data_IF_121772018249
#
_entry.id   IF_121772018249
#
_cell.length_a   1.000
_cell.length_b   1.000
_cell.length_c   1.000
_cell.angle_alpha   90.00
_cell.angle_beta   90.00
_cell.angle_gamma   90.00
#
_symmetry.space_group_name_H-M   'P 1'
#
loop_
_entity.id
_entity.type
_entity.pdbx_description
1 polymer ?
#
# COMPACT_ATOMS: atom_id res chain seq x y z
N UNK A 1 17.11 -47.91 2.15
CA UNK A 1 17.56 -47.89 3.15
C UNK A 1 19.20 -46.93 2.44
N UNK A 2 19.45 -47.26 1.18
CA UNK A 2 20.60 -45.97 0.76
C UNK A 2 19.72 -44.56 1.08
N UNK A 3 18.39 -44.22 0.56
CA UNK A 3 17.80 -42.73 0.70
C UNK A 3 17.12 -42.91 2.35
N UNK A 4 16.96 -43.51 3.44
CA UNK A 4 16.65 -43.49 4.79
C UNK A 4 18.01 -43.08 5.28
N UNK A 5 19.33 -43.31 4.78
CA UNK A 5 20.51 -43.28 5.57
C UNK A 5 20.89 -41.87 5.06
N UNK A 6 20.92 -41.51 4.02
CA UNK A 6 21.41 -40.02 3.71
C UNK A 6 20.29 -39.34 3.23
N UNK A 7 19.06 -39.63 3.48
CA UNK A 7 17.91 -38.95 3.31
C UNK A 7 17.02 -39.15 4.83
N UNK A 8 17.10 -39.45 5.53
CA UNK A 8 16.65 -39.28 7.06
C UNK A 8 14.89 -38.67 7.01
N UNK A 9 13.86 -39.79 7.20
CA UNK A 9 12.76 -39.23 7.33
C UNK A 9 12.74 -37.96 8.13
N UNK A 10 11.66 -36.97 7.97
CA UNK A 10 11.50 -36.14 8.77
C UNK A 10 11.50 -35.93 10.04
N UNK A 11 12.35 -35.43 11.34
CA UNK A 11 12.25 -35.35 12.55
C UNK A 11 10.70 -36.11 13.30
N UNK A 12 10.53 -36.83 14.18
CA UNK A 12 9.18 -37.12 14.59
C UNK A 12 8.53 -35.83 14.81
N UNK A 13 6.42 -35.88 14.26
CA UNK A 13 6.39 -34.56 14.95
C UNK A 13 6.16 -34.36 16.19
N UNK A 14 6.62 -32.79 16.46
CA UNK A 14 6.89 -32.62 18.26
C UNK A 14 5.19 -32.41 18.58
N UNK A 15 4.77 -32.85 19.53
CA UNK A 15 3.59 -33.03 20.16
C UNK A 15 3.14 -31.29 19.88
N UNK A 16 2.25 -30.54 19.19
CA UNK A 16 1.79 -29.71 19.57
C UNK A 16 0.92 -28.71 20.88
N UNK A 17 2.21 -27.83 21.68
CA UNK A 17 2.08 -27.10 22.07
C UNK A 17 0.66 -26.71 22.54
N UNK A 18 -0.07 -26.96 23.42
CA UNK A 18 -1.35 -26.48 23.92
C UNK A 18 -1.08 -24.49 23.64
N UNK A 19 -0.17 -23.96 23.46
CA UNK A 19 -0.26 -22.47 23.53
C UNK A 19 0.28 -22.33 21.82
N UNK A 20 0.12 -23.65 20.96
CA UNK A 20 0.77 -23.06 19.76
C UNK A 20 -0.28 -22.78 18.68
N UNK A 21 -1.89 -22.22 18.74
CA UNK A 21 -2.66 -21.47 18.23
C UNK A 21 -2.38 -20.28 18.72
N UNK A 22 -2.15 -19.79 20.13
CA UNK A 22 -1.70 -18.67 20.46
C UNK A 22 -0.90 -17.64 19.82
N UNK A 23 0.30 -18.62 19.15
CA UNK A 23 1.57 -18.64 19.22
C UNK A 23 1.42 -18.17 17.19
N UNK A 24 0.55 -18.86 16.72
CA UNK A 24 0.11 -18.79 15.47
C UNK A 24 -0.36 -17.69 15.38
N UNK A 25 -1.14 -17.09 16.03
CA UNK A 25 -2.37 -15.48 16.41
C UNK A 25 -1.28 -14.54 16.25
N UNK A 26 -0.37 -15.06 17.40
CA UNK A 26 0.94 -13.94 17.24
C UNK A 26 1.94 -13.20 15.99
N UNK A 27 1.56 -15.15 15.73
CA UNK A 27 2.65 -14.51 14.33
C UNK A 27 2.31 -14.08 13.11
N UNK A 28 0.59 -14.15 13.20
CA UNK A 28 -0.21 -13.75 11.87
C UNK A 28 0.18 -12.91 11.63
N UNK A 29 0.19 -11.98 10.83
CA UNK A 29 0.43 -10.74 9.75
C UNK A 29 1.00 -10.15 8.35
N UNK A 30 0.76 -9.08 7.82
CA UNK A 30 1.89 -8.87 7.01
C UNK A 30 3.22 -9.18 7.06
N UNK A 31 4.15 -9.04 6.33
CA UNK A 31 5.59 -9.57 6.23
C UNK A 31 6.17 -8.70 5.00
N UNK A 32 7.14 -8.31 4.72
CA UNK A 32 7.94 -7.48 3.70
C UNK A 32 9.50 -8.64 3.89
N UNK A 33 9.91 -8.56 2.69
CA UNK A 33 11.43 -8.99 2.46
C UNK A 33 12.40 -7.57 2.67
N UNK A 34 13.02 -7.72 3.45
CA UNK A 34 14.61 -7.03 3.98
C UNK A 34 15.46 -5.96 2.65
N UNK A 35 15.50 -7.01 1.27
CA UNK A 35 15.89 -6.95 0.02
C UNK A 35 15.01 -5.87 -0.61
N UNK A 36 14.99 -4.80 -0.30
CA UNK A 36 14.15 -3.80 -0.69
C UNK A 36 14.63 -2.62 -0.95
N UNK A 37 14.29 -1.07 -1.73
CA UNK A 37 14.93 0.01 -1.81
C UNK A 37 13.74 0.15 -0.33
N UNK A 38 14.51 1.65 0.51
CA UNK A 38 13.59 1.55 1.62
C UNK A 38 13.58 3.70 1.10
N UNK A 39 14.08 4.40 0.61
CA UNK A 39 14.39 6.06 0.54
C UNK A 39 14.25 5.62 -1.40
N UNK A 40 14.34 4.99 -2.10
CA UNK A 40 14.19 5.26 -3.50
C UNK A 40 12.46 5.31 -3.86
N UNK A 41 12.08 5.32 -5.15
CA UNK A 41 10.92 5.29 -5.78
C UNK A 41 10.71 3.46 -5.62
N UNK A 42 11.68 2.89 -6.10
CA UNK A 42 11.92 1.38 -6.02
C UNK A 42 10.65 0.79 -4.64
N UNK A 43 10.62 1.47 -3.48
CA UNK A 43 9.78 1.22 -2.68
C UNK A 43 8.28 0.67 -3.13
N UNK A 44 8.18 1.52 -3.72
CA UNK A 44 6.65 1.48 -4.11
C UNK A 44 6.29 -0.65 -4.93
N UNK A 45 7.78 -0.99 -5.16
CA UNK A 45 7.39 -2.50 -5.78
C UNK A 45 6.98 -3.07 -4.38
N UNK A 46 7.18 -2.87 -3.24
CA UNK A 46 6.64 -3.64 -1.90
C UNK A 46 5.03 -3.17 -2.19
N UNK A 47 4.26 -2.55 -2.92
CA UNK A 47 2.87 -2.37 -2.77
C UNK A 47 2.25 -3.73 -3.72
N UNK A 48 3.30 -4.20 -4.73
CA UNK A 48 2.70 -5.73 -5.47
C UNK A 48 3.25 -6.90 -4.72
N UNK A 49 3.55 -6.80 -3.71
CA UNK A 49 4.41 -7.79 -2.47
C UNK A 49 4.27 -7.93 -1.11
N UNK A 50 3.06 -8.49 -0.49
CA UNK A 50 2.78 -8.84 0.74
C UNK A 50 3.57 -10.37 0.78
N UNK A 51 4.22 -10.75 2.04
CA UNK A 51 4.06 -11.61 2.77
C UNK A 51 3.26 -12.01 3.77
N UNK A 52 1.96 -12.72 3.16
CA UNK A 52 0.76 -12.94 4.05
C UNK A 52 1.05 -14.10 4.93
N UNK A 53 1.08 -13.86 6.58
CA UNK A 53 0.87 -14.99 7.20
C UNK A 53 -0.62 -14.99 7.95
N UNK A 54 -1.38 -16.46 7.57
CA UNK A 54 -2.49 -16.35 8.40
C UNK A 54 -2.24 -17.84 9.76
N UNK A 55 -2.65 -17.42 10.68
CA UNK A 55 -3.19 -18.49 11.72
C UNK A 55 -4.42 -18.99 11.16
N UNK A 56 -4.26 -20.82 10.96
CA UNK A 56 -5.14 -22.06 10.57
C UNK A 56 -5.49 -22.46 12.07
N UNK A 57 -5.96 -23.70 12.00
CA UNK A 57 -6.11 -24.77 12.85
C UNK A 57 -5.02 -25.05 13.54
N UNK A 58 -5.32 -25.35 14.86
CA UNK A 58 -4.29 -26.29 15.55
C UNK A 58 -2.96 -25.46 15.41
N UNK A 59 -2.91 -24.01 15.67
CA UNK A 59 -1.29 -23.70 15.32
C UNK A 59 -0.66 -23.60 14.26
N UNK A 60 -1.07 -24.04 13.08
CA UNK A 60 -0.43 -24.04 11.62
C UNK A 60 -0.61 -22.62 11.10
N UNK A 61 0.13 -22.26 10.47
CA UNK A 61 0.28 -21.07 9.77
C UNK A 61 -0.08 -21.26 7.97
N UNK A 62 -0.95 -20.47 7.01
CA UNK A 62 -1.09 -20.41 5.66
C UNK A 62 0.08 -18.66 5.62
N UNK A 63 1.24 -19.38 4.98
CA UNK A 63 2.09 -18.35 4.12
C UNK A 63 2.07 -18.33 2.35
N UNK A 64 0.95 -16.76 2.15
CA UNK A 64 1.62 -16.49 0.93
C UNK A 64 2.19 -15.55 0.52
N UNK A 65 3.27 -15.61 -0.87
CA UNK A 65 4.06 -14.81 -0.71
C UNK A 65 4.68 -14.68 -2.00
N UNK A 66 4.90 -14.07 -2.89
CA UNK A 66 5.97 -13.85 -4.21
C UNK A 66 6.51 -15.47 -4.66
N UNK A 67 6.99 -15.89 -3.61
CA UNK A 67 7.98 -17.48 -4.23
C UNK A 67 6.89 -18.68 -4.46
N UNK A 68 5.71 -18.34 -4.08
CA UNK A 68 5.14 -19.67 -3.63
C UNK A 68 4.02 -19.09 -2.35
N UNK A 69 2.98 -20.17 -2.53
CA UNK A 69 2.32 -20.49 -0.92
C UNK A 69 2.84 -21.80 -0.17
N UNK A 70 2.69 -21.31 1.12
CA UNK A 70 3.71 -22.30 1.80
C UNK A 70 2.42 -22.59 3.33
N UNK A 71 2.46 -24.10 3.57
CA UNK A 71 1.79 -24.33 4.68
C UNK A 71 2.49 -25.04 6.10
N UNK A 72 2.82 -24.19 6.91
CA UNK A 72 3.70 -24.14 8.06
C UNK A 72 3.02 -24.84 9.60
N UNK A 73 4.06 -26.07 9.75
CA UNK A 73 3.44 -26.63 11.05
C UNK A 73 4.40 -26.61 12.37
N UNK A 74 4.37 -25.69 13.44
CA UNK A 74 4.93 -25.51 14.08
C UNK A 74 5.81 -27.13 14.85
N UNK A 75 6.77 -27.00 14.40
CA UNK A 75 7.69 -28.10 15.26
C UNK A 75 8.62 -27.54 16.39
N UNK A 76 8.26 -26.31 17.21
CA UNK A 76 9.05 -25.83 18.26
C UNK A 76 8.48 -24.13 18.62
N UNK A 77 8.58 -23.63 19.31
CA UNK A 77 8.66 -21.74 19.66
C UNK A 77 8.78 -21.44 18.60
N UNK A 78 7.44 -20.58 18.06
CA UNK A 78 8.41 -19.49 16.93
C UNK A 78 9.32 -20.73 15.64
N UNK A 79 8.69 -21.44 15.46
CA UNK A 79 9.55 -22.64 14.80
C UNK A 79 8.49 -23.38 14.02
N UNK A 80 8.17 -22.70 12.88
CA UNK A 80 7.63 -23.88 11.63
C UNK A 80 8.41 -24.72 10.92
N UNK A 81 7.55 -25.52 9.92
CA UNK A 81 7.77 -26.47 8.83
C UNK A 81 7.25 -26.66 7.68
N UNK A 82 8.17 -26.72 6.94
CA UNK A 82 6.75 -26.25 5.46
C UNK A 82 6.10 -27.74 5.33
N UNK A 83 4.64 -27.98 5.34
CA UNK A 83 4.40 -29.42 5.33
C UNK A 83 4.80 -29.66 3.52
N UNK A 84 5.14 -29.51 2.88
CA UNK A 84 5.71 -29.76 1.41
C UNK A 84 6.84 -30.18 1.27
N UNK A 85 7.86 -28.71 1.29
CA UNK A 85 9.28 -28.59 0.87
C UNK A 85 10.08 -29.46 1.99
N UNK A 86 9.90 -29.15 3.72
CA UNK A 86 10.31 -30.08 4.68
C UNK A 86 11.26 -28.97 5.01
N UNK A 87 11.62 -27.54 4.71
CA UNK A 87 12.06 -26.49 5.08
C UNK A 87 11.67 -25.93 6.11
N UNK A 88 12.39 -25.21 6.97
CA UNK A 88 12.27 -24.30 8.40
C UNK A 88 12.10 -23.23 7.88
N UNK A 89 10.99 -22.36 8.79
CA UNK A 89 10.40 -21.07 8.68
C UNK A 89 10.59 -20.90 10.42
N UNK A 90 11.57 -19.47 10.93
CA UNK A 90 12.19 -19.25 11.87
C UNK A 90 11.70 -17.95 12.33
N UNK A 91 10.34 -17.81 13.67
CA UNK A 91 10.25 -16.35 14.03
C UNK A 91 10.97 -15.70 14.69
N UNK A 92 11.05 -14.42 15.04
CA UNK A 92 11.98 -13.81 16.08
C UNK A 92 11.07 -12.59 16.73
N UNK A 93 10.93 -12.50 17.99
CA UNK A 93 10.22 -12.17 18.71
C UNK A 93 10.96 -10.91 19.44
N UNK A 94 10.38 -9.77 19.57
CA UNK A 94 11.33 -8.96 20.16
C UNK A 94 10.98 -8.65 21.79
N UNK A 95 11.59 -8.17 22.66
CA UNK A 95 11.65 -8.12 24.55
C UNK A 95 10.52 -7.93 25.18
N UNK A 96 9.50 -7.79 24.20
CA UNK A 96 7.85 -7.51 24.44
C UNK A 96 7.07 -8.61 23.84
N UNK A 97 7.91 -9.89 23.75
CA UNK A 97 6.78 -10.98 22.74
C UNK A 97 6.40 -10.43 21.22
N UNK A 98 6.87 -9.71 21.25
CA UNK A 98 5.99 -9.06 19.19
C UNK A 98 6.91 -9.48 18.32
N UNK A 99 6.14 -10.65 17.88
CA UNK A 99 7.19 -11.02 16.55
C UNK A 99 7.55 -9.88 15.92
N UNK A 100 8.43 -10.03 15.09
CA UNK A 100 9.45 -8.87 14.00
C UNK A 100 9.91 -9.18 13.38
N UNK A 101 10.57 -10.42 12.78
CA UNK A 101 11.30 -10.96 11.92
C UNK A 101 10.73 -11.87 11.82
N UNK A 102 11.11 -12.70 10.68
CA UNK A 102 10.71 -14.51 9.82
C UNK A 102 11.97 -14.65 8.83
N UNK A 103 12.67 -15.54 9.58
CA UNK A 103 13.46 -16.44 8.67
C UNK A 103 13.40 -17.20 7.78
N UNK A 104 13.37 -17.43 6.51
CA UNK A 104 13.36 -18.61 5.95
C UNK A 104 14.20 -19.52 5.39
N UNK A 105 14.28 -21.32 5.45
CA UNK A 105 15.48 -22.34 5.51
C UNK A 105 16.22 -22.04 4.25
N UNK A 106 15.29 -22.17 3.44
CA UNK A 106 15.53 -22.04 1.86
C UNK A 106 16.04 -20.66 1.14
N UNK A 107 15.95 -19.76 2.11
CA UNK A 107 16.28 -18.32 1.22
C UNK A 107 17.19 -17.39 2.83
N UNK A 108 17.71 -17.93 3.54
CA UNK A 108 18.45 -17.26 5.03
C UNK A 108 18.55 -16.03 4.25
N UNK A 109 19.32 -15.38 3.40
CA UNK A 109 19.35 -13.84 3.25
C UNK A 109 18.34 -13.11 3.09
N UNK A 110 17.11 -13.46 2.34
CA UNK A 110 16.08 -13.08 2.64
C UNK A 110 14.68 -12.90 3.57
N UNK A 111 15.01 -12.18 4.71
CA UNK A 111 14.88 -11.54 5.74
C UNK A 111 13.26 -11.40 5.88
N UNK A 112 12.28 -11.87 6.29
CA UNK A 112 10.85 -10.99 6.43
C UNK A 112 10.98 -10.30 7.38
N UNK A 113 10.41 -8.96 7.46
CA UNK A 113 10.39 -8.06 8.39
C UNK A 113 8.72 -7.57 8.71
N UNK A 114 7.92 -7.62 9.96
CA UNK A 114 6.91 -7.40 9.92
C UNK A 114 6.46 -5.90 9.59
N UNK A 115 5.48 -6.37 9.14
CA UNK A 115 5.00 -4.48 8.37
C UNK A 115 3.98 -3.89 9.56
N UNK A 116 4.40 -2.36 9.72
CA UNK A 116 3.33 -1.85 10.23
C UNK A 116 2.32 -1.24 9.50
N UNK A 117 1.41 -1.58 10.17
CA UNK A 117 -0.46 -0.98 10.03
C UNK A 117 -0.17 -0.01 9.06
N UNK A 118 0.55 1.28 8.83
CA UNK A 118 0.54 2.58 8.19
C UNK A 118 1.85 2.02 7.61
N UNK A 119 2.15 0.88 6.98
CA UNK A 119 2.94 0.59 5.86
C UNK A 119 1.81 -0.50 5.35
N UNK A 120 1.18 -1.10 5.58
CA UNK A 120 0.40 -2.07 4.94
C UNK A 120 0.53 -1.39 2.90
N UNK A 121 0.43 -2.45 2.58
CA UNK A 121 0.27 -2.52 0.85
C UNK A 121 -1.43 -2.47 0.79
N UNK A 122 -2.20 -3.14 1.56
CA UNK A 122 -3.35 -3.25 1.41
C UNK A 122 -4.36 -1.51 1.89
N UNK A 123 -3.81 -1.09 3.07
CA UNK A 123 -4.28 -0.16 3.29
C UNK A 123 -4.26 1.19 2.39
N UNK A 124 -2.57 1.19 1.81
CA UNK A 124 -2.37 2.17 0.86
C UNK A 124 -3.33 1.75 -0.33
N UNK A 125 -3.42 0.84 -0.70
CA UNK A 125 -4.54 0.42 -2.15
C UNK A 125 -5.94 0.69 -1.69
N UNK A 126 -6.60 0.65 -0.39
CA UNK A 126 -7.86 1.11 -0.39
C UNK A 126 -7.36 2.81 -0.56
N UNK A 127 -6.46 3.42 0.14
CA UNK A 127 -6.44 4.71 0.30
C UNK A 127 -6.28 5.62 -1.08
N UNK A 128 -5.54 4.43 -2.12
CA UNK A 128 -5.24 4.80 -3.86
C UNK A 128 -6.49 5.15 -4.53
N UNK A 129 -7.06 3.84 -4.18
CA UNK A 129 -8.62 3.66 -4.86
C UNK A 129 -9.74 4.41 -4.66
N UNK A 130 -10.04 4.67 -2.88
CA UNK A 130 -10.77 5.85 -2.40
C UNK A 130 -10.25 6.80 -3.45
N UNK A 131 -9.08 7.55 -3.21
CA UNK A 131 -8.39 8.66 -4.02
C UNK A 131 -8.83 8.83 -5.67
N UNK A 132 -8.85 7.90 -6.59
CA UNK A 132 -9.15 7.54 -7.91
C UNK A 132 -10.64 7.67 -7.89
N UNK A 133 -11.42 7.39 -7.05
CA UNK A 133 -13.23 7.19 -7.22
C UNK A 133 -13.73 8.39 -7.14
N UNK A 134 -13.08 9.23 -5.87
CA UNK A 134 -13.26 10.74 -5.47
C UNK A 134 -12.58 11.91 -6.50
N UNK A 135 -11.35 11.10 -7.41
CA UNK A 135 -10.65 12.35 -8.39
C UNK A 135 -11.46 12.26 -9.59
N UNK A 136 -12.21 11.48 -10.02
CA UNK A 136 -13.31 10.98 -11.18
C UNK A 136 -14.56 11.36 -10.89
N UNK A 137 -14.91 11.18 -9.63
CA UNK A 137 -16.31 12.34 -9.40
C UNK A 137 -15.83 13.09 -9.38
N UNK A 138 -15.41 13.95 -9.14
CA UNK A 138 -14.58 15.41 -9.17
C UNK A 138 -14.60 16.08 -10.50
N UNK A 139 -14.18 15.62 -11.37
CA UNK A 139 -14.06 15.44 -12.77
C UNK A 139 -15.38 15.57 -13.44
N UNK A 140 -16.15 14.41 -13.20
CA UNK A 140 -17.57 14.29 -14.23
C UNK A 140 -18.49 15.35 -13.67
N UNK A 141 -18.16 15.99 -12.28
CA UNK A 141 -19.07 16.63 -11.93
C UNK A 141 -18.74 18.32 -12.40
N UNK A 142 -17.23 18.22 -12.52
CA UNK A 142 -16.88 19.80 -13.22
C UNK A 142 -17.59 19.63 -14.49
N UNK A 143 -17.63 18.61 -15.39
CA UNK A 143 -18.23 18.29 -16.47
C UNK A 143 -19.68 18.92 -16.85
N UNK A 144 -20.24 18.10 -15.92
CA UNK A 144 -21.72 18.50 -15.81
C UNK A 144 -22.00 19.76 -15.55
N UNK A 145 -20.72 20.45 -14.31
CA UNK A 145 -21.58 21.92 -14.23
C UNK A 145 -20.84 23.09 -15.47
N UNK A 146 -19.50 22.64 -15.68
CA UNK A 146 -19.33 22.94 -17.19
C UNK A 146 -20.44 23.59 -18.70
N UNK A 147 -21.02 22.28 -18.67
CA UNK A 147 -22.10 21.91 -19.71
C UNK A 147 -23.61 23.16 -19.04
N UNK A 148 -23.88 22.53 -17.77
CA UNK A 148 -25.10 22.89 -17.31
C UNK A 148 -24.74 24.64 -17.29
N UNK A 149 -23.56 25.70 -17.11
CA UNK A 149 -23.22 26.61 -17.27
C UNK A 149 -23.55 27.16 -18.62
N UNK A 150 -23.39 26.43 -19.73
CA UNK A 150 -23.53 26.66 -20.91
C UNK A 150 -24.42 26.69 -21.70
N UNK A 151 -25.48 26.08 -20.72
CA UNK A 151 -27.27 25.74 -21.14
C UNK A 151 -28.02 26.93 -20.30
N UNK A 152 -27.26 27.82 -19.61
CA UNK A 152 -27.83 28.81 -18.45
C UNK A 152 -28.15 28.16 -17.17
N UNK A 153 -28.21 27.08 -17.07
CA UNK A 153 -28.62 26.44 -15.72
C UNK A 153 -27.80 26.70 -14.49
N UNK A 154 -26.84 27.78 -14.55
CA UNK A 154 -25.73 27.71 -13.26
C UNK A 154 -26.40 28.29 -12.06
N UNK A 155 -25.70 27.07 -11.12
CA UNK A 155 -26.18 26.98 -9.70
C UNK A 155 -25.45 27.81 -8.39
N UNK A 156 -26.47 28.24 -7.57
CA UNK A 156 -25.43 28.98 -6.87
C UNK A 156 -24.70 28.62 -6.13
N UNK A 157 -24.43 26.74 -5.81
CA UNK A 157 -23.34 26.68 -5.36
C UNK A 157 -22.29 26.33 -6.37
N UNK A 158 -22.75 26.63 -7.63
CA UNK A 158 -21.43 26.38 -8.86
C UNK A 158 -20.60 27.56 -8.21
N UNK A 159 -20.38 28.99 -7.57
CA UNK A 159 -19.74 29.72 -7.30
C UNK A 159 -18.65 29.66 -6.06
N UNK A 160 -18.91 28.46 -5.49
CA UNK A 160 -17.89 28.02 -4.38
C UNK A 160 -16.60 27.96 -4.74
N UNK A 161 -15.36 28.89 -3.94
CA UNK A 161 -14.19 29.33 -4.12
C UNK A 161 -12.95 28.03 -3.94
N UNK A 162 -12.89 27.71 -4.62
CA UNK A 162 -11.06 26.77 -4.61
C UNK A 162 -11.56 25.18 -5.28
N UNK A 163 -12.74 25.23 -5.54
CA UNK A 163 -13.19 24.36 -6.69
C UNK A 163 -12.08 23.79 -7.65
N UNK A 164 -11.19 24.87 -8.27
CA UNK A 164 -10.97 24.62 -9.35
C UNK A 164 -9.17 24.09 -8.94
N UNK A 165 -8.66 23.71 -7.78
CA UNK A 165 -8.19 23.40 -7.21
C UNK A 165 -7.95 21.92 -7.03
N UNK A 166 -9.45 21.81 -6.72
CA UNK A 166 -9.63 20.19 -6.78
C UNK A 166 -9.97 18.97 -7.72
N UNK A 167 -10.00 20.72 -9.02
CA UNK A 167 -10.42 20.01 -10.79
C UNK A 167 -9.28 19.79 -10.74
N UNK A 168 -8.06 20.72 -10.48
CA UNK A 168 -6.77 20.55 -11.12
C UNK A 168 -6.08 19.54 -10.57
N UNK A 169 -6.01 19.26 -9.68
CA UNK A 169 -5.16 18.24 -8.59
C UNK A 169 -5.70 17.21 -8.78
N UNK A 170 -7.04 16.79 -9.04
CA UNK A 170 -7.51 15.79 -9.35
C UNK A 170 -7.44 15.01 -10.99
N UNK A 171 -6.72 16.19 -11.89
CA UNK A 171 -6.91 15.65 -13.08
C UNK A 171 -4.92 15.60 -12.98
N UNK A 172 -3.91 16.04 -12.28
CA UNK A 172 -2.64 16.01 -11.96
C UNK A 172 -2.53 14.38 -11.52
N UNK A 173 -3.32 14.00 -10.72
CA UNK A 173 -3.24 13.05 -9.80
C UNK A 173 -3.43 11.63 -10.52
N UNK A 174 -4.62 12.02 -11.59
CA UNK A 174 -4.92 10.89 -12.20
C UNK A 174 -4.34 10.68 -13.17
N UNK A 175 -3.10 11.85 -13.96
CA UNK A 175 -2.77 11.51 -15.05
C UNK A 175 -1.45 10.90 -14.76
N UNK A 176 -0.94 11.15 -13.43
CA UNK A 176 0.16 11.13 -12.79
C UNK A 176 -0.32 9.19 -12.65
N UNK A 177 -0.91 8.68 -12.37
CA UNK A 177 -1.35 7.31 -12.62
C UNK A 177 -1.35 6.87 -13.80
N UNK A 178 -2.10 7.20 -14.47
CA UNK A 178 -1.80 6.86 -16.25
C UNK A 178 -0.23 6.47 -16.35
N UNK A 179 0.31 7.24 -16.32
CA UNK A 179 1.59 7.64 -16.91
C UNK A 179 2.51 6.34 -16.14
N UNK A 180 2.26 6.30 -15.10
CA UNK A 180 2.59 5.54 -13.93
C UNK A 180 2.63 4.00 -14.83
N UNK A 181 1.43 3.54 -15.35
CA UNK A 181 0.75 2.26 -15.72
C UNK A 181 1.52 2.18 -17.00
N UNK A 182 1.40 3.07 -17.71
CA UNK A 182 1.82 3.24 -19.41
C UNK A 182 3.11 2.79 -19.28
N UNK A 183 4.37 3.57 -18.73
CA UNK A 183 5.51 3.00 -18.21
C UNK A 183 5.96 1.74 -17.58
N UNK A 184 5.21 1.49 -16.81
CA UNK A 184 5.30 -0.04 -16.27
C UNK A 184 4.98 -1.31 -17.46
N UNK A 185 3.97 -0.72 -17.80
CA UNK A 185 3.60 -1.33 -19.12
C UNK A 185 3.69 -1.56 -20.33
N UNK A 186 5.32 -0.24 -20.23
CA UNK A 186 5.69 -0.86 -21.71
C UNK A 186 7.15 -1.41 -21.53
N UNK A 187 7.62 -2.00 -22.70
CA UNK A 187 8.68 -2.73 -22.79
C UNK A 187 10.19 -2.25 -22.41
N UNK A 188 10.19 -0.53 -22.62
CA UNK A 188 11.40 0.61 -22.37
C UNK A 188 11.44 0.98 -21.71
N UNK A 189 10.51 0.99 -20.55
CA UNK A 189 10.22 2.47 -19.44
C UNK A 189 11.04 2.21 -18.35
N UNK A 190 11.37 1.03 -17.88
CA UNK A 190 12.00 0.70 -16.50
C UNK A 190 13.53 0.36 -16.72
N UNK A 191 13.55 -0.53 -17.36
CA UNK A 191 14.94 -1.18 -17.91
C UNK A 191 16.18 -0.43 -18.56
N UNK A 192 15.19 -0.02 -19.72
CA UNK A 192 15.74 0.17 -20.91
C UNK A 192 15.94 1.87 -21.12
N UNK A 193 16.86 2.45 -20.66
CA UNK A 193 17.07 3.83 -20.72
C UNK A 193 16.91 4.91 -19.51
N UNK A 194 17.22 6.16 -19.54
CA UNK A 194 17.29 6.58 -18.67
C UNK A 194 15.62 7.22 -18.30
N UNK A 195 15.55 7.28 -16.90
CA UNK A 195 14.52 7.35 -16.29
C UNK A 195 13.81 8.67 -16.40
N UNK A 196 13.66 9.48 -17.64
CA UNK A 196 13.36 10.96 -17.57
C UNK A 196 11.77 10.96 -17.77
N UNK A 197 10.87 9.64 -18.40
CA UNK A 197 9.59 9.53 -18.33
C UNK A 197 8.93 9.52 -16.98
N UNK A 198 9.28 8.50 -16.15
CA UNK A 198 9.32 8.70 -14.69
C UNK A 198 9.61 10.19 -13.86
N UNK A 199 10.65 10.58 -13.80
CA UNK A 199 11.17 11.69 -13.62
C UNK A 199 9.81 12.91 -13.87
N UNK A 200 10.06 13.08 -15.51
CA UNK A 200 8.32 13.72 -15.16
C UNK A 200 7.14 13.43 -14.92
N UNK A 201 7.25 12.44 -14.59
CA UNK A 201 5.82 11.80 -13.68
C UNK A 201 5.80 12.11 -12.76
N UNK A 202 6.70 11.29 -12.16
CA UNK A 202 6.60 12.10 -10.90
C UNK A 202 6.71 13.74 -9.93
N UNK A 203 6.88 14.43 -11.01
CA UNK A 203 6.74 16.13 -10.92
C UNK A 203 5.24 16.71 -10.65
N UNK A 204 4.07 15.24 -11.70
CA UNK A 204 2.62 15.82 -11.43
C UNK A 204 2.58 15.78 -9.76
N UNK A 205 2.48 14.76 -8.97
CA UNK A 205 2.15 14.38 -7.78
C UNK A 205 2.43 15.74 -6.77
N UNK A 206 3.89 16.28 -7.16
CA UNK A 206 4.32 17.35 -6.33
C UNK A 206 3.63 18.50 -6.90
N UNK A 207 3.26 18.98 -7.70
CA UNK A 207 2.34 20.18 -7.82
C UNK A 207 0.83 19.54 -7.54
N UNK A 208 0.44 18.60 -8.02
CA UNK A 208 -1.09 17.86 -7.10
C UNK A 208 -1.19 18.34 -5.31
N UNK A 209 0.66 17.77 -4.91
CA UNK A 209 0.61 18.06 -3.06
C UNK A 209 0.22 19.50 -2.65
N UNK A 210 1.24 20.48 -3.80
CA UNK A 210 1.41 21.51 -3.54
C UNK A 210 -0.52 22.26 -3.83
N UNK A 211 -1.26 22.18 -4.35
CA UNK A 211 -2.49 22.37 -4.79
C UNK A 211 -3.66 21.68 -3.42
N UNK A 212 -3.01 20.45 -2.57
CA UNK A 212 -3.85 20.24 -1.76
C UNK A 212 -3.11 20.67 -0.81
N UNK A 213 -2.24 21.56 -0.61
CA UNK A 213 -1.92 22.27 1.10
C UNK A 213 -2.89 23.78 0.48
N UNK A 214 -3.57 24.28 -0.59
CA UNK A 214 -3.98 25.14 -0.62
C UNK A 214 -5.15 25.10 -0.79
N UNK A 215 -5.93 24.03 -1.15
CA UNK A 215 -7.09 23.45 -0.68
C UNK A 215 -7.68 22.92 0.69
N UNK A 216 -6.69 22.92 1.33
CA UNK A 216 -7.00 22.39 3.14
C UNK A 216 -6.58 23.73 3.41
N UNK A 217 -5.68 25.07 2.96
CA UNK A 217 -6.49 26.67 3.75
C UNK A 217 -7.61 27.03 3.30
N UNK A 218 -8.07 26.88 1.88
CA UNK A 218 -9.47 27.35 1.52
C UNK A 218 -10.57 26.61 2.36
N UNK A 219 -10.09 25.17 2.33
CA UNK A 219 -11.54 24.29 3.00
C UNK A 219 -11.86 25.34 4.92
N UNK A 220 -10.40 25.45 5.43
CA UNK A 220 -10.07 26.35 6.42
C UNK A 220 -10.96 27.87 6.55
N UNK A 221 -10.58 28.63 5.44
CA UNK A 221 -11.12 29.74 4.94
C UNK A 221 -12.79 29.73 5.01
N UNK A 222 -13.19 28.51 4.30
CA UNK A 222 -15.14 28.88 3.82
C UNK A 222 -14.92 28.19 5.37
N UNK A 223 -14.45 27.12 6.21
CA UNK A 223 -15.55 27.06 7.84
C UNK A 223 -15.52 28.68 8.34
N UNK A 224 -14.46 29.12 8.96
CA UNK A 224 -14.15 30.47 9.27
C UNK A 224 -15.23 31.28 8.49
N UNK A 225 -15.78 31.46 7.29
CA UNK A 225 -16.05 32.28 6.47
C UNK A 225 -17.52 32.48 6.41
N UNK A 226 -17.92 30.70 6.89
CA UNK A 226 -19.10 30.45 6.34
C UNK A 226 -19.71 30.82 5.25
N UNK A 227 -19.06 30.78 3.95
CA UNK A 227 -19.45 30.71 2.48
C UNK A 227 -19.79 29.46 2.10
N UNK A 228 -21.03 29.68 1.85
CA UNK A 228 -21.80 28.36 1.11
C UNK A 228 -22.62 27.63 2.03
N UNK A 229 -23.70 26.54 1.62
CA UNK A 229 -24.16 25.81 2.51
C UNK A 229 -23.36 24.63 3.57
N UNK A 230 -23.33 24.38 4.54
CA UNK A 230 -23.07 23.02 5.64
C UNK A 230 -22.56 22.35 4.53
N UNK A 231 -23.50 21.54 3.81
CA UNK A 231 -23.09 20.23 2.58
C UNK A 231 -22.01 20.74 2.02
N UNK A 232 -22.05 22.17 1.21
CA UNK A 232 -20.99 22.67 0.61
C UNK A 232 -19.37 22.46 0.94
N UNK A 233 -19.50 22.55 2.16
CA UNK A 233 -18.02 22.77 2.88
C UNK A 233 -17.97 21.52 3.39
N UNK A 234 -18.79 20.70 3.91
CA UNK A 234 -18.45 18.73 4.22
C UNK A 234 -17.80 18.67 2.73
N UNK A 235 -18.24 18.62 1.55
CA UNK A 235 -18.39 17.48 0.38
C UNK A 235 -16.55 18.40 0.16
N UNK A 236 -16.24 19.66 0.51
CA UNK A 236 -15.26 20.22 -0.66
C UNK A 236 -13.88 19.93 0.98
N UNK A 237 -14.24 19.63 1.97
CA UNK A 237 -13.66 19.21 3.02
C UNK A 237 -13.20 17.89 3.04
N UNK A 238 -14.43 16.91 2.65
CA UNK A 238 -14.08 15.59 2.82
C UNK A 238 -13.30 15.20 1.37
N UNK A 239 -13.44 16.20 0.20
CA UNK A 239 -12.16 15.68 -1.16
C UNK A 239 -11.26 16.05 -0.77
N UNK A 240 -10.93 17.06 -0.04
CA UNK A 240 -9.17 17.68 0.30
C UNK A 240 -8.94 16.79 1.66
N UNK A 241 -9.55 15.97 2.68
CA UNK A 241 -8.91 14.56 3.38
C UNK A 241 -8.75 13.45 2.64
N UNK A 242 -9.61 13.39 1.64
CA UNK A 242 -9.02 11.88 1.07
C UNK A 242 -8.03 12.43 -0.35
N UNK A 243 -7.99 13.91 -0.99
CA UNK A 243 -6.39 14.33 -1.16
C UNK A 243 -5.33 14.11 -0.81
N UNK A 244 -5.30 14.69 1.01
CA UNK A 244 -4.36 14.17 1.68
C UNK A 244 -3.82 12.74 2.13
N UNK A 245 -4.92 12.06 2.03
CA UNK A 245 -4.25 10.44 2.37
C UNK A 245 -3.85 10.07 0.82
N UNK A 246 -4.32 10.09 0.23
CA UNK A 246 -3.49 10.62 -1.15
C UNK A 246 -2.23 10.53 -1.29
N UNK A 247 -2.35 12.19 -0.93
CA UNK A 247 -0.50 12.88 -0.88
C UNK A 247 0.42 11.54 0.21
N UNK A 248 -0.24 11.17 1.50
CA UNK A 248 0.46 10.51 2.19
C UNK A 248 0.77 8.91 1.73
N UNK A 249 -0.31 8.59 1.01
CA UNK A 249 0.12 7.25 0.20
C UNK A 249 1.55 7.53 -0.51
N UNK A 250 0.99 8.16 -1.26
CA UNK A 250 2.59 8.42 -2.26
C UNK A 250 4.13 9.16 -1.47
N UNK A 251 3.47 9.49 -0.62
CA UNK A 251 5.04 10.21 0.19
C UNK A 251 5.50 8.59 0.51
N UNK A 252 4.68 7.76 1.12
CA UNK A 252 5.10 6.42 1.89
C UNK A 252 5.97 5.69 1.51
N UNK A 253 5.60 5.73 -0.34
CA UNK A 253 6.16 4.85 -1.32
C UNK A 253 7.11 5.72 -2.10
N UNK A 254 7.80 7.20 -1.68
CA UNK A 254 8.48 7.80 -2.70
C UNK A 254 8.45 8.35 -4.06
N UNK A 255 6.82 8.05 -4.23
CA UNK A 255 6.24 8.55 -5.25
C UNK A 255 6.25 9.92 -5.20
N UNK A 256 6.46 10.95 -4.08
CA UNK A 256 6.32 12.08 -4.57
C UNK A 256 8.31 12.80 -4.52
N UNK A 257 8.38 13.38 -5.94
CA UNK A 257 9.89 13.77 -5.88
C UNK A 257 10.60 12.79 -6.83
N UNK A 258 12.14 13.54 -6.93
CA UNK A 258 13.20 12.65 -7.29
C UNK A 258 13.93 11.51 -6.07
N UNK A 259 12.98 11.19 -5.71
CA UNK A 259 13.48 9.95 -4.92
C UNK A 259 14.31 8.66 -5.71
N UNK A 260 15.68 9.16 -6.25
CA UNK A 260 15.95 8.22 -7.04
C UNK A 260 17.50 7.43 -6.75
#
# INVERSE_FOLDING_TARGET
>A
QFLDHYYPSPATAVPLSADAAKTAARVAGEYEFNRRSYTTFQKAIGLAGDIRLTAADSGRLVMHSPLGDARLVPVGPLLYRDELGGDLVAFQADSSGRVKRGFLGEAPMMTMERVPFSQSPRLHWVLLGLGVLVFVAILLTAIGRFVRRRLGEARADDLLPGRWLLVTLSLLDLVFLIAVVAIIGGSDGLLEGPLTSLKLALALPVVATILTLAAVYVAARQWRTRVGTRGARLRYSGAVAVALLFTWSLAQWNLLGWHM
#
